data_IF_115472945914
#
_entry.id   IF_115472945914
#
_cell.length_a   1.000
_cell.length_b   1.000
_cell.length_c   1.000
_cell.angle_alpha   90.00
_cell.angle_beta   90.00
_cell.angle_gamma   90.00
#
_symmetry.space_group_name_H-M   'P 1'
#
loop_
_entity.id
_entity.type
_entity.pdbx_description
1 polymer ?
#
# COMPACT_ATOMS: atom_id res chain seq x y z
N UNK A 1 39.86 -9.86 -22.10
CA UNK A 1 38.21 -9.65 -22.13
C UNK A 1 38.15 -8.91 -20.89
N UNK A 2 37.77 -8.38 -20.49
CA UNK A 2 37.05 -7.52 -19.91
C UNK A 2 35.41 -7.20 -19.82
N UNK A 3 35.20 -8.17 -18.70
CA UNK A 3 33.74 -8.25 -18.40
C UNK A 3 33.55 -7.06 -17.81
N UNK A 4 33.08 -5.96 -17.91
CA UNK A 4 32.58 -5.16 -17.83
C UNK A 4 31.42 -5.55 -16.84
N UNK A 5 30.51 -5.73 -15.43
CA UNK A 5 30.28 -6.00 -14.69
C UNK A 5 29.01 -5.12 -14.79
N UNK A 6 28.16 -4.69 -15.55
CA UNK A 6 26.99 -3.95 -15.53
C UNK A 6 25.87 -3.82 -14.52
N UNK A 7 26.71 -3.74 -13.51
CA UNK A 7 25.32 -3.97 -12.35
C UNK A 7 24.42 -2.56 -12.33
N UNK A 8 23.50 -2.73 -13.29
CA UNK A 8 22.76 -1.71 -13.02
C UNK A 8 21.52 -1.86 -11.71
N UNK A 9 21.87 -1.24 -10.47
CA UNK A 9 20.95 -1.57 -9.36
C UNK A 9 19.75 -1.16 -10.12
N UNK A 10 18.72 -1.75 -10.30
CA UNK A 10 17.39 -1.06 -10.90
C UNK A 10 16.55 -0.29 -9.52
N UNK A 11 16.60 0.61 -9.38
CA UNK A 11 16.20 1.28 -8.28
C UNK A 11 14.35 0.54 -8.13
N UNK A 12 13.98 -0.10 -6.96
CA UNK A 12 12.80 -0.26 -6.35
C UNK A 12 12.00 0.58 -6.70
N UNK A 13 11.17 -0.02 -7.13
CA UNK A 13 9.74 1.08 -7.51
C UNK A 13 8.97 1.25 -6.16
N UNK A 14 8.63 2.69 -6.28
CA UNK A 14 7.75 2.93 -5.40
C UNK A 14 6.21 3.23 -4.96
N UNK A 15 5.63 2.46 -4.20
CA UNK A 15 3.76 2.91 -4.46
C UNK A 15 3.71 4.27 -3.21
N UNK A 16 3.38 5.22 -3.26
CA UNK A 16 2.18 5.79 -2.46
C UNK A 16 0.86 5.09 -2.23
N UNK A 17 0.57 4.68 -1.19
CA UNK A 17 -0.74 4.42 -0.91
C UNK A 17 -1.67 5.30 -0.67
N UNK A 18 -2.72 5.69 -0.73
CA UNK A 18 -3.80 7.13 -0.66
C UNK A 18 -4.52 5.73 0.10
N UNK A 19 -5.50 5.75 1.15
CA UNK A 19 -6.43 5.35 2.04
C UNK A 19 -7.62 6.44 2.58
N UNK A 20 -8.44 6.47 3.30
CA UNK A 20 -9.35 6.71 4.62
C UNK A 20 -9.40 6.15 5.60
N UNK A 21 -9.39 6.46 6.54
CA UNK A 21 -9.92 5.78 8.27
C UNK A 21 -11.40 5.66 7.92
N UNK A 22 -11.72 6.98 7.08
CA UNK A 22 -13.41 7.49 7.56
C UNK A 22 -14.19 6.43 7.47
N UNK A 23 -14.78 5.74 8.42
CA UNK A 23 -15.63 4.79 8.45
C UNK A 23 -15.38 3.19 8.90
N UNK A 24 -14.72 3.47 9.32
CA UNK A 24 -13.46 2.19 10.38
C UNK A 24 -13.27 0.94 8.87
N UNK A 25 -13.10 1.01 7.68
CA UNK A 25 -13.21 0.10 6.36
C UNK A 25 -11.60 -0.46 6.38
N UNK A 26 -10.86 0.86 6.41
CA UNK A 26 -9.60 0.13 6.03
C UNK A 26 -8.83 0.49 7.48
N UNK A 27 -8.17 -0.15 7.82
CA UNK A 27 -7.62 -0.50 9.46
C UNK A 27 -6.35 -0.66 9.74
N UNK A 28 -5.13 -0.76 10.47
CA UNK A 28 -4.21 -0.80 10.25
C UNK A 28 -3.76 -2.04 9.74
N UNK A 29 -4.21 -3.50 10.05
CA UNK A 29 -4.18 -4.70 9.57
C UNK A 29 -4.17 -5.12 7.87
N UNK A 30 -5.21 -4.42 7.59
CA UNK A 30 -5.66 -4.68 6.12
C UNK A 30 -4.46 -3.65 5.22
N UNK A 31 -3.84 -2.24 6.20
CA UNK A 31 -2.63 -1.24 5.47
C UNK A 31 -0.91 -2.48 5.59
N UNK A 32 -1.18 -3.18 6.57
CA UNK A 32 0.04 -4.03 7.33
C UNK A 32 0.01 -5.27 6.15
N UNK A 33 -1.18 -5.37 5.39
CA UNK A 33 -1.03 -6.56 4.57
C UNK A 33 -0.70 -6.45 3.28
N UNK A 34 -1.17 -5.07 3.40
CA UNK A 34 -1.05 -4.27 1.15
C UNK A 34 0.47 -4.05 1.60
N UNK A 35 1.14 -3.07 2.57
CA UNK A 35 2.53 -3.26 2.88
C UNK A 35 2.97 -4.51 2.08
N UNK A 36 3.05 -5.80 3.14
CA UNK A 36 3.61 -7.25 3.03
C UNK A 36 3.39 -7.40 1.39
N UNK A 37 2.79 -7.49 1.11
CA UNK A 37 2.19 -8.09 -0.86
C UNK A 37 3.08 -7.22 -1.37
N UNK A 38 2.91 -5.99 -1.54
CA UNK A 38 4.16 -4.80 -2.06
C UNK A 38 5.09 -5.43 -2.25
N UNK A 39 5.60 -5.42 -0.83
CA UNK A 39 7.03 -5.89 -0.42
C UNK A 39 7.23 -7.49 -1.11
N UNK A 40 6.77 -7.98 -1.08
CA UNK A 40 6.69 -9.39 -2.01
C UNK A 40 6.63 -9.44 -3.53
N UNK A 41 6.03 -8.25 -3.68
CA UNK A 41 5.97 -8.28 -5.28
C UNK A 41 7.23 -7.39 -5.92
N UNK A 42 8.21 -7.16 -4.90
CA UNK A 42 9.32 -6.10 -5.34
C UNK A 42 9.44 -4.41 -5.42
N UNK A 43 8.10 -4.17 -4.39
CA UNK A 43 7.53 -2.82 -4.54
C UNK A 43 7.83 -1.92 -3.12
N UNK A 44 8.38 -0.81 -3.10
CA UNK A 44 8.74 -0.18 -2.12
C UNK A 44 7.26 0.70 -2.02
N UNK A 45 6.65 0.72 -0.67
CA UNK A 45 5.32 1.58 -0.18
C UNK A 45 5.37 2.74 0.71
N UNK A 46 4.76 3.77 0.62
CA UNK A 46 4.42 4.96 1.68
C UNK A 46 3.41 4.72 1.97
N UNK A 47 2.78 4.29 3.00
CA UNK A 47 1.65 4.89 4.05
C UNK A 47 2.09 5.45 5.08
N UNK A 48 1.00 6.25 5.09
CA UNK A 48 1.05 7.31 6.20
C UNK A 48 0.49 7.42 7.27
N UNK A 49 -0.17 6.59 8.05
CA UNK A 49 -0.48 5.88 9.35
C UNK A 49 1.42 4.66 9.62
N UNK A 50 1.50 4.39 8.29
CA UNK A 50 2.05 3.13 9.11
C UNK A 50 3.34 3.63 9.43
N UNK A 51 4.17 4.53 8.44
CA UNK A 51 5.59 5.13 8.24
C UNK A 51 5.82 6.86 8.61
N UNK A 52 4.55 7.84 8.52
CA UNK A 52 4.45 8.87 8.82
C UNK A 52 5.50 9.11 10.50
N UNK A 53 6.41 10.01 10.54
CA UNK A 53 6.73 9.72 12.43
C UNK A 53 6.91 11.06 11.97
N UNK A 54 6.89 11.60 10.91
CA UNK A 54 8.02 13.25 11.31
C UNK A 54 6.82 14.11 11.75
N UNK A 55 7.64 15.56 12.29
CA UNK A 55 7.49 16.18 13.06
C UNK A 55 6.09 17.03 12.17
N UNK A 56 6.32 17.19 10.77
CA UNK A 56 5.40 18.25 9.73
C UNK A 56 4.98 17.35 8.69
N UNK A 57 3.90 16.36 9.80
CA UNK A 57 3.24 14.96 8.67
C UNK A 57 2.98 15.51 7.12
N UNK A 58 2.24 16.47 7.08
CA UNK A 58 1.37 16.65 5.94
C UNK A 58 2.51 17.00 4.52
N UNK A 59 3.71 17.79 5.04
CA UNK A 59 4.56 18.11 4.28
C UNK A 59 5.25 16.78 3.79
N UNK A 60 5.52 16.16 4.88
CA UNK A 60 5.88 14.35 4.71
C UNK A 60 4.83 13.53 3.33
N UNK A 61 3.87 13.54 3.71
CA UNK A 61 2.76 13.21 3.06
C UNK A 61 3.02 13.29 1.48
N UNK A 62 3.24 14.95 1.28
CA UNK A 62 3.51 15.13 -0.17
C UNK A 62 4.88 15.01 -1.10
N UNK A 63 5.61 15.00 0.05
CA UNK A 63 7.05 14.72 -0.88
C UNK A 63 7.00 12.96 -0.63
N UNK A 64 6.53 12.50 -0.17
CA UNK A 64 6.89 11.24 -0.30
C UNK A 64 5.55 10.62 -1.75
N UNK A 65 4.66 11.27 -1.98
CA UNK A 65 3.78 11.05 -2.81
C UNK A 65 4.34 12.07 -4.38
N UNK A 66 5.24 13.11 -4.27
CA UNK A 66 5.90 13.67 -5.35
C UNK A 66 7.25 12.42 -5.84
N UNK A 67 7.58 12.26 -4.48
CA UNK A 67 8.79 11.04 -4.79
C UNK A 67 8.55 9.35 -5.70
N UNK A 68 7.50 9.31 -5.28
CA UNK A 68 6.81 7.52 -5.83
C UNK A 68 6.55 7.45 -7.25
N UNK A 69 6.73 5.99 -7.77
CA UNK A 69 6.80 6.22 -9.27
C UNK A 69 4.76 6.05 -9.39
N UNK A 70 4.54 5.27 -8.61
CA UNK A 70 2.99 4.90 -8.74
C UNK A 70 2.10 5.60 -7.32
N UNK A 71 1.09 5.69 -7.88
CA UNK A 71 0.09 6.20 -6.94
C UNK A 71 -1.31 5.27 -6.44
N UNK A 72 -1.79 4.56 -5.17
CA UNK A 72 -2.10 3.44 -4.88
C UNK A 72 -3.86 4.34 -4.40
N UNK A 73 -4.92 3.85 -4.60
CA UNK A 73 -6.14 4.60 -4.21
C UNK A 73 -6.62 3.30 -3.95
N UNK A 74 -6.78 3.02 -2.35
CA UNK A 74 -7.85 2.08 -1.58
C UNK A 74 -9.17 2.76 -1.51
N UNK A 75 -10.08 2.35 -2.24
CA UNK A 75 -11.29 2.48 -2.52
C UNK A 75 -12.36 2.13 -1.79
N UNK A 76 -12.58 2.91 -0.15
CA UNK A 76 -13.65 2.31 0.52
C UNK A 76 -14.78 4.04 -0.09
N UNK A 77 -16.03 3.22 0.90
CA UNK A 77 -17.30 4.11 0.58
C UNK A 77 -16.81 5.73 0.93
N UNK A 78 -15.97 6.20 1.44
CA UNK A 78 -16.04 6.93 2.23
C UNK A 78 -14.58 7.86 1.56
N UNK A 79 -14.02 7.26 0.54
CA UNK A 79 -12.57 7.57 0.03
C UNK A 79 -12.97 9.02 -0.75
N UNK A 80 -14.15 9.15 -1.62
CA UNK A 80 -14.05 10.34 -2.06
C UNK A 80 -14.64 11.69 -1.19
N UNK A 81 -14.67 11.79 0.46
CA UNK A 81 -15.40 12.33 1.04
C UNK A 81 -14.45 13.13 1.54
N UNK A 82 -13.33 12.64 1.61
CA UNK A 82 -12.02 12.65 2.25
C UNK A 82 -11.17 14.02 1.57
N UNK A 83 -11.12 15.10 2.10
CA UNK A 83 -10.18 16.42 1.10
C UNK A 83 -9.09 16.20 0.85
N UNK A 84 -8.80 15.07 2.31
CA UNK A 84 -6.82 15.07 1.75
C UNK A 84 -6.83 14.06 0.64
N UNK A 85 -7.43 13.04 1.07
CA UNK A 85 -7.62 11.88 -0.62
C UNK A 85 -7.71 12.90 -1.87
N UNK A 86 -8.68 13.83 -2.08
CA UNK A 86 -8.99 14.26 -2.58
C UNK A 86 -7.58 15.36 -2.97
N UNK A 87 -6.80 16.11 -2.24
CA UNK A 87 -5.65 16.46 -2.48
C UNK A 87 -4.52 16.04 -3.22
N UNK A 88 -4.33 14.36 -2.49
CA UNK A 88 -3.11 13.84 -3.37
C UNK A 88 -3.48 13.29 -4.34
N UNK A 89 -4.71 13.29 -4.55
CA UNK A 89 -5.30 12.62 -6.27
C UNK A 89 -5.32 13.66 -7.44
N UNK A 90 -5.93 14.60 -6.70
CA UNK A 90 -5.40 16.10 -7.78
C UNK A 90 -3.96 15.61 -8.10
N UNK A 91 -3.15 15.97 -6.93
CA UNK A 91 -1.57 16.46 -6.88
C UNK A 91 -0.42 14.93 -8.09
N UNK A 92 -1.60 13.44 -7.79
CA UNK A 92 -1.26 12.71 -8.59
C UNK A 92 -1.57 13.01 -10.04
N UNK A 93 -2.43 13.33 -10.00
CA UNK A 93 -3.07 13.36 -11.90
C UNK A 93 -1.96 14.23 -11.86
N UNK A 94 -1.98 16.00 -11.45
CA UNK A 94 -0.93 16.80 -11.91
C UNK A 94 0.43 16.37 -12.45
N UNK A 95 1.26 15.47 -11.26
CA UNK A 95 2.49 14.84 -11.67
C UNK A 95 2.02 13.86 -12.55
N UNK A 96 1.30 13.05 -13.37
CA UNK A 96 0.83 12.35 -14.35
C UNK A 96 1.44 10.65 -14.06
N UNK A 97 1.55 10.45 -12.42
CA UNK A 97 1.48 9.58 -11.93
C UNK A 97 0.44 8.64 -12.37
N UNK A 98 1.21 6.96 -12.59
CA UNK A 98 0.31 5.58 -13.03
C UNK A 98 -0.50 5.74 -11.73
N UNK A 99 -2.11 5.61 -11.85
CA UNK A 99 -2.74 5.61 -10.79
C UNK A 99 -3.94 4.11 -10.57
N UNK A 100 -3.78 2.99 -9.57
CA UNK A 100 -3.86 2.03 -9.39
C UNK A 100 -5.04 2.29 -8.51
N UNK A 101 -6.06 1.90 -9.03
CA UNK A 101 -7.04 1.91 -7.68
C UNK A 101 -7.55 0.28 -7.49
N UNK A 102 -7.77 0.03 -6.23
CA UNK A 102 -8.39 -0.91 -5.45
C UNK A 102 -9.48 -0.83 -4.50
N UNK A 103 -10.12 -1.79 -4.82
CA UNK A 103 -11.63 -1.64 -3.96
C UNK A 103 -11.14 -2.35 -2.35
N UNK A 104 -11.27 -2.16 -1.12
CA UNK A 104 -11.20 -2.36 -0.37
C UNK A 104 -11.96 -4.12 0.43
N UNK A 105 -13.19 -3.97 -0.47
CA UNK A 105 -13.87 -5.13 -0.08
C UNK A 105 -12.85 -6.34 -0.62
N UNK A 106 -11.94 -6.14 -1.79
CA UNK A 106 -11.20 -7.47 -2.43
C UNK A 106 -9.85 -7.55 -1.48
N UNK A 107 -9.74 -6.44 -1.01
CA UNK A 107 -8.04 -6.63 0.42
C UNK A 107 -9.20 -7.46 1.75
N UNK A 108 -10.11 -7.48 2.17
CA UNK A 108 -10.93 -8.21 3.23
C UNK A 108 -10.82 -9.86 2.84
N UNK A 109 -11.57 -10.08 1.48
CA UNK A 109 -11.83 -11.11 1.13
C UNK A 109 -10.22 -12.25 0.50
N UNK A 110 -9.24 -11.54 0.35
CA UNK A 110 -8.19 -11.92 -0.03
C UNK A 110 -7.51 -12.35 1.87
N UNK A 111 -7.70 -11.30 2.31
CA UNK A 111 -7.34 -11.74 4.20
C UNK A 111 -7.51 -12.89 4.38
N UNK A 112 -9.43 -13.02 4.56
CA UNK A 112 -10.23 -14.11 5.01
C UNK A 112 -9.65 -15.47 4.15
N UNK A 113 -9.36 -15.41 3.14
CA UNK A 113 -9.28 -16.25 2.54
C UNK A 113 -7.29 -17.00 2.78
N UNK A 114 -6.92 -16.33 3.34
CA UNK A 114 -5.59 -17.00 3.68
C UNK A 114 -5.53 -17.26 5.29
N UNK A 115 -6.26 -16.67 6.16
CA UNK A 115 -6.44 -17.25 7.07
C UNK A 115 -7.38 -18.47 7.29
N UNK A 116 -8.19 -18.92 6.35
CA UNK A 116 -9.09 -20.00 6.39
C UNK A 116 -7.77 -21.38 5.55
N UNK A 117 -6.76 -20.77 5.16
CA UNK A 117 -5.93 -21.73 4.58
C UNK A 117 -5.16 -22.18 5.13
N UNK A 118 -4.95 -21.68 6.40
CA UNK A 118 -3.62 -22.17 7.44
C UNK A 118 -4.08 -22.85 8.85
N UNK A 119 -5.77 -23.18 9.02
CA UNK A 119 -6.34 -23.74 10.02
C UNK A 119 -6.63 -25.87 9.76
N UNK A 120 -6.07 -26.36 8.82
CA UNK A 120 -5.95 -27.82 8.68
C UNK A 120 -4.76 -28.41 8.71
N UNK A 121 -3.79 -28.56 10.15
CA UNK A 121 -3.12 -29.99 9.61
C UNK A 121 -3.85 -30.71 11.50
N UNK A 122 -4.68 -31.27 11.55
CA UNK A 122 -4.27 -32.30 12.13
C UNK A 122 -3.96 -32.68 13.63
N UNK A 123 -4.61 -32.44 14.76
CA UNK A 123 -4.30 -33.06 15.72
C UNK A 123 -5.07 -34.36 16.39
N UNK A 124 -4.56 -35.26 16.13
CA UNK A 124 -5.51 -37.08 16.23
C UNK A 124 -5.10 -37.01 17.71
N UNK A 125 -5.55 -36.84 18.51
CA UNK A 125 -5.64 -37.45 19.68
C UNK A 125 -5.62 -38.81 20.02
N UNK A 126 -4.45 -39.53 19.92
CA UNK A 126 -4.98 -40.84 20.23
C UNK A 126 -4.81 -40.76 21.92
N UNK A 127 -6.22 -41.58 22.23
CA UNK A 127 -6.16 -41.92 23.37
C UNK A 127 -5.91 -43.75 23.40
#
# INVERSE_FOLDING_TARGET
MHYYSFCILQKKKKIFVSYTTRGNKVDIYSLRFIEGMLQQLGYSCYIDLLHNDSKNKQQRVFNELISSDYFMAIISDNYHLSPWTQKEITLARKLKKEIIKIDYKKINEVQGGHIKKNGNSDEKYDT
#
